data_IF_521351874110
#
_entry.id   IF_521351874110
#
_cell.length_a   1.000
_cell.length_b   1.000
_cell.length_c   1.000
_cell.angle_alpha   90.00
_cell.angle_beta   90.00
_cell.angle_gamma   90.00
#
_symmetry.space_group_name_H-M   'P 1'
#
loop_
_entity.id
_entity.type
_entity.pdbx_description
1 polymer ?
#
# COMPACT_ATOMS: atom_id res chain seq x y z
N UNK A 1 6.29 5.94 5.02
CA UNK A 1 5.80 5.28 6.02
C UNK A 1 6.40 5.10 7.54
N UNK A 2 5.51 5.66 8.35
CA UNK A 2 5.92 5.51 9.89
C UNK A 2 5.84 4.51 10.52
N UNK A 3 4.81 3.46 10.34
CA UNK A 3 4.81 2.54 11.18
C UNK A 3 6.16 1.63 10.61
N UNK A 4 6.96 1.02 9.20
CA UNK A 4 8.00 0.51 8.62
C UNK A 4 9.11 1.03 9.71
N UNK A 5 9.21 2.55 9.77
CA UNK A 5 10.22 3.25 10.85
C UNK A 5 10.53 2.72 11.74
N UNK A 6 9.31 3.10 12.79
CA UNK A 6 8.85 2.81 14.28
C UNK A 6 9.79 0.88 14.33
N UNK A 7 9.02 0.02 13.80
CA UNK A 7 9.82 -1.38 13.88
C UNK A 7 11.09 -1.36 13.35
N UNK A 8 11.84 -0.44 12.40
CA UNK A 8 12.67 -0.54 11.89
C UNK A 8 13.77 0.12 13.11
N UNK A 9 13.63 1.36 13.43
CA UNK A 9 14.48 1.99 14.99
C UNK A 9 14.03 1.25 16.22
N UNK A 10 13.29 0.18 16.27
CA UNK A 10 12.95 -0.46 17.50
C UNK A 10 12.42 0.15 18.51
N UNK A 11 11.69 1.45 18.07
CA UNK A 11 11.10 1.94 19.11
C UNK A 11 9.78 1.44 19.43
N UNK A 12 9.01 0.66 19.10
CA UNK A 12 8.13 -0.36 19.50
C UNK A 12 8.29 -2.01 19.10
N UNK A 13 8.31 -2.68 19.75
CA UNK A 13 8.31 -4.21 19.38
C UNK A 13 6.86 -4.06 18.13
N UNK A 14 7.28 -4.68 16.94
CA UNK A 14 6.08 -4.86 15.80
C UNK A 14 5.12 -5.49 15.78
N UNK A 15 4.99 -6.10 16.76
CA UNK A 15 3.54 -7.31 17.45
C UNK A 15 2.46 -6.07 18.09
N UNK A 16 3.21 -4.96 18.14
CA UNK A 16 2.21 -4.24 18.52
C UNK A 16 1.43 -2.45 17.63
N UNK A 17 2.52 -3.06 16.59
CA UNK A 17 2.43 -1.87 15.75
C UNK A 17 1.27 -2.35 14.63
N UNK A 18 0.29 -1.35 13.90
CA UNK A 18 -0.64 -2.01 13.35
C UNK A 18 -0.75 -0.61 12.02
N UNK A 19 -0.72 -0.75 10.79
CA UNK A 19 -0.54 -0.11 10.07
C UNK A 19 -2.40 -0.18 9.09
N UNK A 20 -3.01 1.02 9.01
CA UNK A 20 -3.91 1.41 8.54
C UNK A 20 -3.72 2.22 7.87
N UNK A 21 -4.02 2.32 6.97
CA UNK A 21 -4.08 3.68 5.71
C UNK A 21 -5.66 3.76 5.14
N UNK A 22 -5.80 5.27 4.72
CA UNK A 22 -7.09 5.23 3.68
C UNK A 22 -6.93 6.20 2.28
N UNK A 23 -6.86 5.54 1.53
CA UNK A 23 -6.84 6.48 0.10
C UNK A 23 -5.02 6.74 -0.11
N UNK A 24 -4.55 5.35 0.20
CA UNK A 24 -2.93 5.73 0.18
C UNK A 24 -2.37 5.85 -1.11
N UNK A 25 -1.46 6.40 -1.92
CA UNK A 25 -1.08 6.54 -2.78
C UNK A 25 0.45 5.79 -3.31
N UNK A 26 0.96 5.12 -4.46
CA UNK A 26 2.11 4.25 -4.51
C UNK A 26 3.43 4.86 -3.65
N UNK A 27 3.64 4.93 -2.48
CA UNK A 27 4.62 5.30 -1.62
C UNK A 27 6.39 4.74 -1.83
N UNK A 28 6.20 3.81 -2.54
CA UNK A 28 7.78 3.32 -3.17
C UNK A 28 7.77 2.44 -3.64
N UNK A 29 8.79 1.40 -4.01
CA UNK A 29 8.89 0.30 -5.35
C UNK A 29 8.66 -1.05 -4.49
N UNK A 30 9.00 -1.81 -5.54
CA UNK A 30 8.63 -3.17 -5.04
C UNK A 30 9.51 -4.15 -3.58
N UNK A 31 11.03 -3.83 -3.64
CA UNK A 31 11.44 -3.55 -2.67
C UNK A 31 11.48 -3.24 -1.18
N UNK A 32 10.23 -1.61 -1.27
CA UNK A 32 9.94 -0.92 -0.20
C UNK A 32 9.12 -1.94 0.49
N UNK A 33 7.76 -1.56 -0.26
CA UNK A 33 6.57 -2.87 -0.64
C UNK A 33 6.99 -4.16 0.54
N UNK A 34 8.13 -5.23 -0.04
CA UNK A 34 8.38 -6.09 0.49
C UNK A 34 9.04 -5.98 2.23
N UNK A 35 9.58 -4.44 1.84
CA UNK A 35 9.87 -4.50 3.58
C UNK A 35 9.10 -4.25 4.79
N UNK A 36 8.21 -3.62 4.03
CA UNK A 36 6.50 -3.41 4.61
C UNK A 36 5.92 -5.07 5.21
N UNK A 37 5.82 -5.31 4.11
CA UNK A 37 5.16 -7.07 4.04
C UNK A 37 5.82 -7.76 5.07
N UNK A 38 7.26 -7.65 5.47
CA UNK A 38 7.92 -8.61 5.95
C UNK A 38 8.07 -8.34 7.72
N UNK A 39 7.37 -6.53 7.89
CA UNK A 39 8.15 -6.16 9.31
C UNK A 39 6.62 -5.81 9.92
N UNK A 40 5.93 -5.26 9.35
CA UNK A 40 4.71 -4.92 9.25
C UNK A 40 3.08 -6.00 9.26
N UNK A 41 3.18 -6.82 10.11
CA UNK A 41 2.58 -7.97 10.42
C UNK A 41 0.89 -7.59 10.36
N UNK A 42 0.32 -6.62 10.72
CA UNK A 42 -0.65 -5.69 10.63
C UNK A 42 -1.22 -4.66 9.80
N UNK A 43 -1.35 -5.16 8.39
CA UNK A 43 -1.42 -3.89 7.61
C UNK A 43 -2.67 -3.87 6.61
N UNK A 44 -3.57 -2.79 6.85
CA UNK A 44 -4.41 -2.51 5.70
C UNK A 44 -4.71 -1.16 4.73
N UNK A 45 -4.49 -1.50 3.57
CA UNK A 45 -4.97 -0.22 2.90
C UNK A 45 -6.78 -0.13 2.27
N UNK A 46 -7.18 1.07 3.18
CA UNK A 46 -8.72 0.87 2.75
C UNK A 46 -8.85 2.10 1.51
N UNK A 47 -9.60 1.53 0.91
CA UNK A 47 -9.91 2.39 -0.59
C UNK A 47 -11.18 3.00 -0.92
N UNK A 48 -11.52 3.76 -0.53
CA UNK A 48 -12.93 3.77 -1.73
C UNK A 48 -13.46 3.67 -3.17
N UNK A 49 -14.56 3.75 -3.91
CA UNK A 49 -14.89 3.15 -5.03
C UNK A 49 -14.51 4.96 -5.31
N UNK A 50 -13.42 4.56 -7.15
CA UNK A 50 -12.86 6.40 -7.81
C UNK A 50 -12.35 6.95 -6.71
N UNK A 51 -11.60 6.75 -5.97
CA UNK A 51 -10.49 7.48 -4.92
C UNK A 51 -9.31 7.72 -6.45
N UNK A 52 -9.37 9.00 -6.98
CA UNK A 52 -8.26 8.74 -8.09
C UNK A 52 -6.22 8.73 -7.29
N UNK A 53 -6.48 9.20 -5.81
CA UNK A 53 -5.12 8.88 -5.24
C UNK A 53 -4.51 7.47 -5.03
N UNK A 54 -5.51 6.59 -5.06
CA UNK A 54 -4.74 5.19 -5.01
C UNK A 54 -4.12 5.04 -6.43
N UNK A 55 -4.38 5.95 -7.33
CA UNK A 55 -3.85 5.43 -8.89
C UNK A 55 -2.20 6.28 -9.07
N UNK A 56 -1.99 7.06 -8.00
CA UNK A 56 -1.01 7.73 -8.36
C UNK A 56 0.60 7.30 -7.30
N UNK A 57 1.80 7.39 -7.48
CA UNK A 57 1.84 7.63 -9.10
C UNK A 57 1.94 6.63 -10.24
N UNK A 58 0.93 6.43 -11.68
CA UNK A 58 0.90 5.50 -12.60
C UNK A 58 1.28 4.22 -12.65
N UNK A 59 1.10 3.50 -12.30
CA UNK A 59 1.39 1.77 -12.73
C UNK A 59 2.08 1.84 -14.50
N UNK A 60 3.04 1.89 -14.73
CA UNK A 60 3.99 1.50 -15.75
C UNK A 60 3.36 0.56 -16.94
N UNK A 61 2.74 0.87 -17.96
CA UNK A 61 2.31 -0.37 -18.75
C UNK A 61 3.11 -1.41 -18.72
N UNK A 62 2.52 -3.00 -19.05
CA UNK A 62 2.99 -4.42 -18.80
C UNK A 62 4.08 -3.71 -19.77
N UNK A 63 3.72 -3.21 -21.14
CA UNK A 63 4.49 -3.41 -22.58
C UNK A 63 5.90 -2.31 -22.15
N UNK A 64 5.53 -1.60 -21.49
CA UNK A 64 7.01 -0.90 -20.93
C UNK A 64 7.82 -1.04 -19.52
N UNK A 65 7.32 -2.51 -18.54
CA UNK A 65 7.90 -3.07 -18.38
C UNK A 65 9.21 -4.22 -18.60
N UNK A 66 8.71 -4.70 -19.90
CA UNK A 66 9.19 -6.06 -21.03
C UNK A 66 10.46 -4.84 -21.02
N UNK A 67 10.21 -3.47 -21.05
CA UNK A 67 11.69 -2.85 -22.13
C UNK A 67 12.92 -2.58 -20.83
N UNK A 68 12.92 -2.87 -19.67
CA UNK A 68 13.65 -3.59 -19.01
C UNK A 68 13.52 -3.31 -17.32
N UNK A 69 14.36 -4.67 -17.16
CA UNK A 69 13.80 -5.28 -15.20
C UNK A 69 14.26 -3.76 -14.62
N UNK A 70 15.17 -3.15 -15.03
CA UNK A 70 15.36 -1.78 -14.22
C UNK A 70 14.16 -0.71 -14.27
N UNK A 71 13.23 -0.90 -14.84
CA UNK A 71 12.18 0.07 -15.11
C UNK A 71 11.12 -0.55 -13.54
N UNK A 72 10.39 -2.11 -13.96
CA UNK A 72 9.76 -2.67 -13.19
C UNK A 72 10.78 -2.58 -11.33
N UNK A 73 11.93 -2.21 -11.07
CA UNK A 73 12.24 -2.21 -9.80
C UNK A 73 11.98 -0.84 -9.38
N UNK A 74 12.01 0.27 -10.07
CA UNK A 74 11.70 1.36 -9.86
C UNK A 74 9.92 2.05 -9.68
N UNK A 75 9.49 1.29 -10.61
CA UNK A 75 7.93 1.23 -10.57
C UNK A 75 7.37 1.15 -8.56
N UNK A 76 6.04 2.74 -9.41
CA UNK A 76 5.25 2.44 -7.44
C UNK A 76 4.64 0.97 -7.65
N UNK A 77 4.57 0.89 -6.22
CA UNK A 77 3.82 -0.75 -5.90
C UNK A 77 3.53 -0.30 -4.53
N UNK A 78 2.10 -1.31 -4.40
CA UNK A 78 1.85 -1.35 -3.08
C UNK A 78 1.54 -2.87 -2.50
N UNK A 79 2.01 -2.38 -1.44
CA UNK A 79 1.85 -3.60 -0.37
C UNK A 79 0.58 -4.55 -0.29
N UNK A 80 -0.16 -6.03 -0.10
CA UNK A 80 -0.74 -6.50 -0.51
C UNK A 80 -2.45 -6.55 -0.43
N UNK A 81 -2.16 -6.40 1.27
CA UNK A 81 -3.65 -6.23 1.65
C UNK A 81 -4.46 -4.63 1.29
N UNK A 82 -5.39 -4.73 0.72
CA UNK A 82 -6.74 -3.89 0.03
C UNK A 82 -7.70 -4.20 0.42
N UNK A 83 -8.40 -3.62 1.44
CA UNK A 83 -10.05 -3.45 1.88
C UNK A 83 -10.23 -2.36 0.81
N UNK A 84 -11.37 -2.50 -0.18
CA UNK A 84 -11.95 -1.58 -1.39
C UNK A 84 -13.75 -1.43 -1.18
N UNK A 85 -13.95 -0.87 -0.81
CA UNK A 85 -15.47 -0.07 -0.54
C UNK A 85 -16.12 0.30 -1.99
N UNK A 86 -17.13 -0.78 -2.34
CA UNK A 86 -17.59 -0.60 -3.43
C UNK A 86 -18.84 0.25 -3.33
N UNK A 87 -19.12 1.00 -1.91
CA UNK A 87 -20.30 1.82 -1.88
C UNK A 87 -19.72 3.14 -1.03
N UNK A 88 -20.86 3.94 -1.14
CA UNK A 88 -20.28 5.36 -0.52
C UNK A 88 -19.62 5.54 1.19
N UNK A 89 -19.20 4.61 1.61
CA UNK A 89 -19.04 4.65 2.97
C UNK A 89 -19.70 5.13 3.73
N UNK A 90 -20.56 5.19 3.31
CA UNK A 90 -21.96 5.78 4.39
C UNK A 90 -22.09 5.29 5.77
N UNK A 91 -22.60 5.65 7.12
CA UNK A 91 -22.80 4.88 8.32
C UNK A 91 -23.75 3.99 8.02
N UNK A 92 -23.42 2.69 8.51
CA UNK A 92 -24.48 1.87 8.13
C UNK A 92 -24.15 0.68 6.82
N UNK A 93 -23.77 1.52 6.08
CA UNK A 93 -23.26 0.39 4.35
C UNK A 93 -22.51 -0.61 4.91
N UNK A 94 -23.45 -2.06 4.06
CA UNK A 94 -22.73 -2.61 4.35
C UNK A 94 -21.80 -3.17 3.49
N UNK A 95 -20.22 -3.90 4.18
CA UNK A 95 -19.14 -3.95 3.26
C UNK A 95 -19.98 -5.27 2.06
N UNK A 96 -19.44 -4.87 1.64
CA UNK A 96 -19.80 -6.02 0.12
C UNK A 96 -18.96 -6.78 -0.67
#
# INVERSE_FOLDING_TARGET
MTALYLIKKGIFPAKLIRLVTFGEPRTGNVAFAQAVEENVKVRYRVVHRGDPVTNMPASINPIGLLLSPTIAERQGYFYRYLVYYDNDMKKNDKFS
#
